data_IF_665611328272
#
_entry.id   IF_665611328272
#
_cell.length_a   1.000
_cell.length_b   1.000
_cell.length_c   1.000
_cell.angle_alpha   90.00
_cell.angle_beta   90.00
_cell.angle_gamma   90.00
#
_symmetry.space_group_name_H-M   'P 1'
#
loop_
_entity.id
_entity.type
_entity.pdbx_description
1 polymer ?
#
# COMPACT_ATOMS: atom_id res chain seq x y z
N UNK A 1 -1.90 20.29 -13.92
CA UNK A 1 -0.63 18.56 -13.32
C UNK A 1 -1.62 18.09 -12.57
N UNK A 2 -2.20 16.81 -12.95
CA UNK A 2 -2.79 15.98 -12.09
C UNK A 2 -1.85 14.85 -11.88
N UNK A 3 -1.33 14.30 -10.59
CA UNK A 3 -0.91 13.14 -10.22
C UNK A 3 -0.85 11.87 -10.86
N UNK A 4 -0.56 11.40 -11.40
CA UNK A 4 -0.52 9.89 -12.39
C UNK A 4 -0.77 9.03 -11.55
N UNK A 5 -0.86 8.97 -10.30
CA UNK A 5 -1.38 8.12 -9.33
C UNK A 5 -2.25 9.40 -7.95
N UNK A 6 -3.32 9.69 -7.74
CA UNK A 6 -3.64 10.17 -6.66
C UNK A 6 -4.35 8.82 -5.89
N UNK A 7 -4.48 9.84 -4.64
CA UNK A 7 -5.14 9.54 -3.25
C UNK A 7 -6.32 8.75 -3.54
N UNK A 8 -7.06 8.91 -4.42
CA UNK A 8 -8.14 8.49 -4.97
C UNK A 8 -8.92 6.97 -5.30
N UNK A 9 -7.66 6.91 -6.00
CA UNK A 9 -7.26 5.68 -6.96
C UNK A 9 -6.45 4.62 -5.78
N UNK A 10 -5.56 4.95 -4.92
CA UNK A 10 -5.28 4.63 -3.87
C UNK A 10 -6.09 3.70 -3.14
N UNK A 11 -6.65 4.61 -2.52
CA UNK A 11 -7.83 4.84 -1.24
C UNK A 11 -8.61 3.49 -1.87
N UNK A 12 -9.10 3.72 -3.45
CA UNK A 12 -10.30 2.71 -4.00
C UNK A 12 -9.68 1.22 -3.77
N UNK A 13 -8.39 0.89 -4.17
CA UNK A 13 -7.45 -0.13 -4.03
C UNK A 13 -8.03 -0.82 -2.61
N UNK A 14 -7.30 -0.25 -1.50
CA UNK A 14 -7.82 -0.56 -0.57
C UNK A 14 -9.26 -0.78 0.01
N UNK A 15 -10.60 0.42 0.14
CA UNK A 15 -11.58 0.45 0.01
C UNK A 15 -12.18 -1.40 -0.83
N UNK A 16 -12.04 -1.45 -1.80
CA UNK A 16 -12.73 -2.78 -2.78
C UNK A 16 -11.95 -3.94 -2.36
N UNK A 17 -10.84 -4.25 -1.90
CA UNK A 17 -10.32 -5.07 -1.63
C UNK A 17 -10.70 -5.40 0.03
N UNK A 18 -10.81 -4.55 0.89
CA UNK A 18 -11.45 -4.82 2.48
C UNK A 18 -12.87 -5.44 2.56
N UNK A 19 -13.90 -4.42 1.42
CA UNK A 19 -15.07 -4.97 0.98
C UNK A 19 -15.32 -6.50 0.45
N UNK A 20 -14.22 -7.19 -0.30
CA UNK A 20 -14.27 -8.08 -1.16
C UNK A 20 -13.56 -9.42 -0.10
N UNK A 21 -12.85 -9.09 1.15
CA UNK A 21 -11.92 -10.18 1.60
C UNK A 21 -12.97 -10.77 2.58
N UNK A 22 -12.95 -12.08 2.44
CA UNK A 22 -14.13 -12.79 3.05
C UNK A 22 -13.79 -13.22 4.81
N UNK A 23 -12.18 -13.20 4.68
CA UNK A 23 -12.26 -13.14 6.44
C UNK A 23 -11.63 -12.17 7.46
N UNK A 24 -11.91 -10.53 6.60
CA UNK A 24 -11.94 -9.75 6.99
C UNK A 24 -10.71 -8.95 7.62
N UNK A 25 -9.48 -9.83 6.98
CA UNK A 25 -7.96 -9.39 7.50
C UNK A 25 -7.46 -7.79 7.23
N UNK A 26 -8.30 -7.11 6.03
CA UNK A 26 -8.04 -5.99 5.49
C UNK A 26 -9.22 -5.29 6.08
N UNK A 27 -9.36 -4.21 6.87
CA UNK A 27 -9.72 -2.80 7.48
C UNK A 27 -9.28 -1.83 6.55
N UNK A 28 -10.61 -0.89 6.14
CA UNK A 28 -10.23 0.06 5.55
C UNK A 28 -11.33 1.16 6.41
N UNK A 29 -10.72 2.50 6.36
CA UNK A 29 -11.54 3.74 7.02
C UNK A 29 -11.47 4.75 6.68
N UNK A 30 -12.42 5.33 6.79
CA UNK A 30 -12.11 7.32 6.30
C UNK A 30 -11.93 8.08 8.00
N UNK A 31 -12.52 7.75 9.00
CA UNK A 31 -11.99 8.07 10.33
C UNK A 31 -10.69 8.16 10.65
N UNK A 32 -10.68 9.38 11.46
CA UNK A 32 -9.25 9.72 12.11
C UNK A 32 -8.74 8.92 13.84
N UNK A 33 -8.79 7.46 13.34
CA UNK A 33 -8.24 6.86 14.33
C UNK A 33 -7.33 7.19 15.37
N UNK A 34 -6.78 7.07 16.38
CA UNK A 34 -6.02 6.81 17.45
C UNK A 34 -5.90 5.23 18.08
N UNK A 35 -4.83 5.14 18.99
CA UNK A 35 -4.31 4.00 19.17
C UNK A 35 -5.14 3.16 20.18
N UNK A 36 -6.33 3.74 20.98
CA UNK A 36 -7.09 3.49 21.19
C UNK A 36 -8.40 2.85 20.59
N UNK A 37 -8.92 3.16 19.90
CA UNK A 37 -9.81 2.65 18.41
C UNK A 37 -9.26 1.36 17.61
N UNK A 38 -8.15 1.22 17.97
CA UNK A 38 -7.44 -0.29 17.40
C UNK A 38 -7.33 -1.24 18.19
N UNK A 39 -7.49 -0.89 19.42
CA UNK A 39 -7.37 -2.27 20.51
C UNK A 39 -8.44 -2.93 20.52
N UNK A 40 -8.07 -4.78 20.59
CA UNK A 40 -9.38 -5.37 20.17
C UNK A 40 -9.86 -5.42 19.04
N UNK A 41 -9.60 -4.92 17.68
CA UNK A 41 -10.10 -5.21 16.15
C UNK A 41 -9.89 -6.26 15.55
N UNK A 42 -11.14 -7.35 16.04
CA UNK A 42 -11.11 -8.68 16.04
C UNK A 42 -10.42 -9.03 14.95
N UNK A 43 -9.52 -9.79 14.54
CA UNK A 43 -8.98 -10.71 13.15
C UNK A 43 -8.43 -9.30 12.13
N UNK A 44 -8.41 -8.33 12.73
CA UNK A 44 -7.90 -7.34 11.43
C UNK A 44 -6.34 -7.03 11.18
N UNK A 45 -5.65 -7.32 10.50
CA UNK A 45 -4.78 -7.80 9.84
C UNK A 45 -3.75 -6.32 10.16
N UNK A 46 -4.65 -5.42 9.18
CA UNK A 46 -4.06 -3.92 8.85
C UNK A 46 -5.61 -2.99 8.84
N UNK A 47 -5.48 -1.75 9.41
CA UNK A 47 -6.62 -0.82 9.38
C UNK A 47 -5.73 0.06 8.38
N UNK A 48 -6.47 0.32 7.14
CA UNK A 48 -6.01 1.89 6.58
C UNK A 48 -6.83 2.64 6.66
N UNK A 49 -6.01 3.59 6.65
CA UNK A 49 -6.46 5.07 7.14
C UNK A 49 -6.79 6.02 5.81
N UNK A 50 -7.60 5.81 5.11
CA UNK A 50 -7.66 6.33 3.77
C UNK A 50 -7.86 8.21 3.76
N UNK A 51 -8.33 8.67 5.14
CA UNK A 51 -8.33 10.68 5.39
C UNK A 51 -6.77 11.26 4.85
N UNK A 52 -5.95 10.02 5.76
CA UNK A 52 -4.34 10.43 5.60
C UNK A 52 -3.62 10.43 4.93
N UNK A 53 -4.12 9.13 3.64
CA UNK A 53 -3.26 8.85 2.68
C UNK A 53 -3.24 10.06 1.62
N UNK A 54 -1.68 10.40 1.29
CA UNK A 54 -1.78 11.63 0.46
C UNK A 54 -0.28 11.40 -0.83
N UNK A 55 -0.38 11.87 -1.82
CA UNK A 55 0.32 11.50 -2.93
C UNK A 55 1.05 12.96 -3.81
N UNK A 56 2.23 12.94 -3.92
CA UNK A 56 3.02 14.17 -3.57
C UNK A 56 3.63 13.87 -5.25
N UNK A 57 3.92 14.56 -6.35
CA UNK A 57 4.97 14.17 -7.87
C UNK A 57 5.78 15.16 -7.57
N UNK A 58 6.97 14.98 -7.56
CA UNK A 58 7.66 15.84 -8.50
C UNK A 58 8.47 15.38 -9.38
N UNK A 59 9.18 16.33 -10.15
CA UNK A 59 9.53 16.42 -11.70
C UNK A 59 10.61 16.26 -11.49
N UNK A 60 12.32 14.99 -11.95
CA UNK A 60 13.20 15.12 -11.59
C UNK A 60 14.03 14.90 -13.25
N UNK A 61 14.81 16.06 -13.61
CA UNK A 61 15.68 15.71 -14.62
C UNK A 61 16.41 15.18 -14.04
N UNK A 62 16.73 13.97 -15.81
CA UNK A 62 17.51 12.79 -15.52
C UNK A 62 18.26 13.15 -16.78
N UNK A 63 19.95 13.32 -16.48
CA UNK A 63 20.81 12.79 -17.98
C UNK A 63 21.07 12.13 -18.43
N UNK A 64 20.07 11.48 -19.40
CA UNK A 64 20.34 10.11 -20.54
C UNK A 64 21.83 10.37 -20.92
N UNK A 65 22.74 11.25 -20.51
CA UNK A 65 24.54 10.51 -21.67
C UNK A 65 24.71 9.85 -19.79
N UNK A 66 24.32 10.01 -18.86
CA UNK A 66 24.91 9.22 -17.27
C UNK A 66 24.59 7.89 -17.60
N UNK A 67 23.71 6.94 -18.79
CA UNK A 67 22.46 6.30 -18.16
C UNK A 67 22.80 5.43 -19.91
N UNK A 68 23.31 6.04 -21.14
CA UNK A 68 23.30 5.37 -21.98
C UNK A 68 24.36 5.42 -22.87
N UNK A 69 24.82 4.91 -23.55
CA UNK A 69 25.73 4.67 -24.48
C UNK A 69 25.76 5.84 -25.77
N UNK A 70 27.59 6.55 -26.15
CA UNK A 70 27.34 7.50 -26.81
C UNK A 70 26.87 6.99 -28.33
N UNK A 71 27.14 5.74 -28.72
CA UNK A 71 26.52 5.82 -30.06
C UNK A 71 24.87 5.44 -30.26
N UNK A 72 24.26 5.54 -29.30
CA UNK A 72 22.90 5.68 -29.00
C UNK A 72 22.78 7.58 -28.64
N UNK A 73 23.55 8.17 -27.95
CA UNK A 73 23.27 9.43 -27.96
C UNK A 73 23.38 10.41 -29.12
N UNK A 74 24.11 9.87 -29.53
CA UNK A 74 24.12 10.49 -30.99
C UNK A 74 23.32 11.16 -32.17
N UNK A 75 21.86 10.24 -31.67
CA UNK A 75 20.91 10.52 -32.52
C UNK A 75 19.58 10.93 -31.83
N UNK A 76 20.43 11.15 -30.40
CA UNK A 76 19.06 11.65 -29.41
C UNK A 76 19.21 13.83 -29.20
N UNK A 77 18.58 14.63 -29.49
CA UNK A 77 18.57 15.79 -30.04
C UNK A 77 18.42 16.46 -28.44
N UNK A 78 18.00 16.17 -27.24
CA UNK A 78 17.81 16.45 -26.00
C UNK A 78 18.00 15.56 -25.15
N UNK A 79 19.40 15.64 -24.47
CA UNK A 79 19.50 14.22 -23.35
C UNK A 79 18.78 15.01 -22.04
N UNK A 80 18.60 15.71 -21.69
CA UNK A 80 17.94 15.85 -20.37
C UNK A 80 16.00 15.30 -20.67
N UNK A 81 16.00 14.72 -19.47
CA UNK A 81 14.68 14.39 -20.03
C UNK A 81 14.44 14.33 -18.47
N UNK A 82 12.98 15.03 -18.36
CA UNK A 82 12.43 15.17 -16.99
C UNK A 82 11.64 13.92 -16.82
N UNK A 83 11.37 13.44 -15.51
CA UNK A 83 10.81 12.34 -15.07
C UNK A 83 9.73 12.32 -14.11
N UNK A 84 8.57 12.42 -14.11
CA UNK A 84 7.50 12.55 -13.31
C UNK A 84 7.44 11.08 -11.87
N UNK A 85 8.08 11.61 -10.74
CA UNK A 85 8.01 10.78 -9.44
C UNK A 85 7.01 10.81 -8.46
N UNK A 86 6.18 10.18 -8.68
CA UNK A 86 4.97 10.39 -7.52
C UNK A 86 5.24 9.62 -6.18
N UNK A 87 5.42 10.24 -5.04
CA UNK A 87 5.35 9.66 -3.74
C UNK A 87 4.26 9.43 -3.57
N UNK A 88 3.81 8.03 -2.54
CA UNK A 88 2.17 8.16 -1.95
C UNK A 88 2.91 7.50 -0.28
N UNK A 89 1.86 8.03 0.53
CA UNK A 89 2.46 7.78 1.85
C UNK A 89 0.70 7.09 2.42
N UNK A 90 0.67 5.94 2.95
CA UNK A 90 -0.49 5.53 3.49
C UNK A 90 0.26 5.20 5.13
N UNK A 91 -1.20 5.11 5.50
CA UNK A 91 -0.85 4.95 6.92
C UNK A 91 -1.53 3.72 7.70
N UNK A 92 -1.51 3.14 8.11
CA UNK A 92 -1.82 1.62 8.96
C UNK A 92 -1.40 1.71 10.15
N UNK A 93 -2.83 1.19 11.03
CA UNK A 93 -2.66 0.63 12.54
C UNK A 93 -2.87 -0.85 12.27
N UNK A 94 -2.40 -1.30 13.69
CA UNK A 94 -2.37 -3.11 13.93
C UNK A 94 -2.37 -2.94 14.88
N UNK A 95 -3.08 -3.98 15.78
CA UNK A 95 -2.79 -4.51 16.86
C UNK A 95 -2.26 -5.58 17.39
N UNK A 96 -0.68 -4.61 17.82
CA UNK A 96 0.19 -5.79 17.73
C UNK A 96 0.09 -7.17 18.67
N UNK A 97 -1.00 -7.00 19.77
CA UNK A 97 -1.47 -8.16 20.67
C UNK A 97 -2.11 -9.03 19.90
N UNK A 98 -3.51 -8.53 20.65
CA UNK A 98 -4.84 -9.22 20.77
C UNK A 98 -5.54 -9.57 19.60
N UNK A 99 -5.85 -8.03 18.95
CA UNK A 99 -6.87 -7.54 18.05
C UNK A 99 -6.01 -8.35 16.63
N UNK A 100 -4.81 -8.26 16.63
CA UNK A 100 -4.41 -8.77 15.29
C UNK A 100 -3.90 -10.04 15.08
N UNK A 101 -2.10 -9.71 16.27
CA UNK A 101 -1.25 -11.09 15.81
C UNK A 101 -1.90 -11.60 16.08
N UNK A 102 -2.62 -12.44 17.79
CA UNK A 102 -2.85 -13.36 18.11
C UNK A 102 -3.74 -14.33 17.59
N UNK A 103 -5.15 -13.62 17.15
CA UNK A 103 -5.66 -13.93 16.12
C UNK A 103 -5.32 -14.32 14.84
N UNK A 104 -4.79 -14.02 14.26
CA UNK A 104 -3.68 -14.31 13.00
C UNK A 104 -3.12 -15.63 13.03
N UNK A 105 -2.36 -15.77 14.32
CA UNK A 105 -1.83 -17.05 14.59
C UNK A 105 -2.90 -18.19 14.97
N UNK A 106 -3.85 -17.84 15.40
CA UNK A 106 -5.18 -18.81 15.92
C UNK A 106 -5.24 -19.49 14.51
N UNK A 107 -5.93 -18.48 13.81
CA UNK A 107 -6.47 -19.08 11.86
C UNK A 107 -5.44 -19.45 11.76
N UNK A 108 -4.30 -19.21 11.79
CA UNK A 108 -3.06 -19.60 10.96
C UNK A 108 -2.78 -21.33 11.42
N UNK A 109 -3.07 -21.83 12.58
CA UNK A 109 -3.16 -22.73 13.10
C UNK A 109 -4.42 -23.58 12.75
N UNK A 110 -5.42 -22.96 12.42
CA UNK A 110 -6.43 -23.84 12.18
C UNK A 110 -6.36 -24.62 10.40
N UNK A 111 -5.67 -23.40 9.99
CA UNK A 111 -5.76 -23.25 8.35
C UNK A 111 -4.95 -24.60 8.22
N UNK A 112 -3.59 -24.93 8.95
CA UNK A 112 -2.41 -25.84 9.06
C UNK A 112 -3.09 -27.05 8.89
N UNK A 113 -4.30 -26.83 10.40
CA UNK A 113 -4.88 -28.50 10.62
C UNK A 113 -6.00 -28.98 9.67
N UNK A 114 -6.62 -28.18 9.09
CA UNK A 114 -7.48 -28.32 7.66
C UNK A 114 -6.19 -29.02 6.66
N UNK A 115 -5.40 -28.38 6.50
CA UNK A 115 -4.73 -28.94 5.32
C UNK A 115 -3.28 -30.23 5.48
N UNK A 116 -3.48 -30.35 6.86
CA UNK A 116 -2.92 -31.72 7.17
C UNK A 116 -4.30 -33.07 7.63
N UNK A 117 -5.55 -32.70 7.51
CA UNK A 117 -6.86 -33.69 7.91
C UNK A 117 -7.47 -33.64 6.07
N UNK A 118 -6.42 -33.04 5.01
CA UNK A 118 -7.25 -32.66 3.64
C UNK A 118 -6.24 -33.83 2.92
N UNK A 119 -5.11 -34.61 3.55
CA UNK A 119 -3.69 -35.39 2.53
C UNK A 119 -4.74 -36.63 2.99
#
# INVERSE_FOLDING_TARGET
DKPWVDREQINNIYRRYAAQMPRGYLHYTEEQNVSNDIIGLYRVAATIEGQVTHTRTARVAVDLSQLIPMEVLENIPETQVEVPITKAVVYGWYDNELGSYSNLLGDRVVTMAESMHSQ
#
